data_IF_631032073876
#
_entry.id   IF_631032073876
#
_cell.length_a   1.000
_cell.length_b   1.000
_cell.length_c   1.000
_cell.angle_alpha   90.00
_cell.angle_beta   90.00
_cell.angle_gamma   90.00
#
_symmetry.space_group_name_H-M   'P 1'
#
loop_
_entity.id
_entity.type
_entity.pdbx_description
1 polymer ?
#
# COMPACT_ATOMS: atom_id res chain seq x y z
N UNK A 1 -9.54 -9.79 11.22
CA UNK A 1 -10.84 -9.69 11.18
C UNK A 1 -11.00 -8.43 11.54
N UNK A 2 -11.87 -7.13 10.18
CA UNK A 2 -12.01 -5.89 10.35
C UNK A 2 -12.85 -5.53 11.46
N UNK A 3 -12.39 -4.47 12.33
CA UNK A 3 -13.40 -4.28 13.53
C UNK A 3 -13.13 -2.42 13.40
N UNK A 4 -14.78 -2.11 13.44
CA UNK A 4 -15.15 -0.70 12.97
C UNK A 4 -15.15 -0.28 11.17
N UNK A 5 -16.01 -0.33 10.62
CA UNK A 5 -16.24 0.51 9.43
C UNK A 5 -17.22 1.80 9.72
N UNK A 6 -16.67 2.93 8.90
CA UNK A 6 -18.30 3.94 8.63
C UNK A 6 -18.49 3.92 7.41
N UNK A 7 -19.99 3.59 7.12
CA UNK A 7 -20.77 3.30 6.08
C UNK A 7 -19.93 4.34 5.19
N UNK A 8 -19.43 3.89 3.85
CA UNK A 8 -18.78 4.56 3.10
C UNK A 8 -20.14 5.10 1.59
N UNK A 9 -20.03 6.40 1.74
CA UNK A 9 -20.86 7.96 0.89
C UNK A 9 -20.69 7.11 -0.88
N UNK A 10 -19.86 6.61 -1.28
CA UNK A 10 -20.15 5.92 -2.15
C UNK A 10 -19.49 5.98 -3.55
N UNK A 11 -18.74 6.91 -4.03
CA UNK A 11 -17.98 6.76 -5.44
C UNK A 11 -16.76 7.12 -5.48
N UNK A 12 -16.39 6.15 -4.61
CA UNK A 12 -14.82 5.92 -4.88
C UNK A 12 -14.36 4.36 -5.71
N UNK A 13 -13.56 4.52 -6.58
CA UNK A 13 -13.29 3.50 -7.70
C UNK A 13 -12.14 3.28 -7.36
N UNK A 14 -10.93 1.99 -7.53
CA UNK A 14 -10.00 1.99 -7.54
C UNK A 14 -10.03 1.87 -9.41
N UNK A 15 -8.74 2.39 -9.85
CA UNK A 15 -8.90 2.14 -11.60
C UNK A 15 -7.65 1.44 -11.69
N UNK A 16 -7.86 0.28 -12.09
CA UNK A 16 -6.29 -0.43 -12.75
C UNK A 16 -5.73 0.28 -13.76
N UNK A 17 -4.50 -0.75 -14.16
CA UNK A 17 -3.96 -0.77 -15.35
C UNK A 17 -4.68 -1.02 -16.65
N UNK A 18 -5.81 -1.91 -16.64
CA UNK A 18 -6.29 -2.20 -17.62
C UNK A 18 -8.14 -1.52 -18.25
N UNK A 19 -8.00 -0.06 -16.90
CA UNK A 19 -9.13 0.81 -16.65
C UNK A 19 -10.28 -0.06 -16.72
N UNK A 20 -9.80 -1.79 -15.58
CA UNK A 20 -11.21 -2.17 -14.83
C UNK A 20 -11.40 -0.87 -13.86
N UNK A 21 -12.68 -0.88 -13.52
CA UNK A 21 -13.24 0.29 -12.31
C UNK A 21 -13.57 -0.77 -10.95
N UNK A 22 -13.05 -0.60 -9.74
CA UNK A 22 -13.38 -2.00 -8.96
C UNK A 22 -13.78 -0.63 -7.71
N UNK A 23 -15.19 -1.07 -7.16
CA UNK A 23 -15.79 -0.46 -6.51
C UNK A 23 -15.37 -0.83 -4.64
N UNK A 24 -14.86 0.54 -4.58
CA UNK A 24 -14.62 0.84 -2.87
C UNK A 24 -15.98 0.18 -1.92
N UNK A 25 -15.84 -0.93 -1.28
CA UNK A 25 -17.40 -1.07 -0.13
C UNK A 25 -17.14 -0.66 1.22
N UNK A 26 -16.01 0.05 1.91
CA UNK A 26 -15.56 0.96 2.77
C UNK A 26 -14.65 1.05 3.10
N UNK A 27 -14.33 2.07 4.26
CA UNK A 27 -13.22 2.58 4.33
C UNK A 27 -13.07 1.89 6.35
N UNK A 28 -11.88 1.32 6.66
CA UNK A 28 -11.82 0.41 8.12
C UNK A 28 -10.29 0.81 8.38
N UNK A 29 -10.36 -0.24 9.51
CA UNK A 29 -8.67 -0.46 9.99
C UNK A 29 -8.62 -2.08 9.40
N UNK A 30 -7.27 -2.07 9.07
CA UNK A 30 -6.61 -3.72 8.72
C UNK A 30 -5.53 -3.83 9.95
N UNK A 31 -5.92 -4.93 10.65
CA UNK A 31 -4.99 -5.78 11.03
C UNK A 31 -3.66 -6.57 10.63
N UNK A 32 -2.70 -6.40 10.10
CA UNK A 32 -1.51 -6.86 9.64
C UNK A 32 -0.35 -7.52 10.68
N UNK A 33 -0.39 -8.91 10.55
CA UNK A 33 0.12 -9.35 10.97
C UNK A 33 1.95 -8.79 10.70
N UNK A 34 2.92 -8.31 11.72
CA UNK A 34 3.88 -8.58 10.91
C UNK A 34 5.07 -9.30 11.29
N UNK A 35 5.98 -9.94 10.45
CA UNK A 35 6.92 -10.48 11.25
C UNK A 35 7.75 -10.59 12.51
N UNK A 36 7.70 -9.08 12.92
CA UNK A 36 8.53 -8.52 13.88
C UNK A 36 7.53 -8.65 15.36
N UNK A 37 6.56 -9.34 15.62
CA UNK A 37 6.03 -9.65 16.77
C UNK A 37 4.91 -8.43 16.75
N UNK A 38 4.76 -7.63 16.28
CA UNK A 38 3.51 -6.45 16.50
C UNK A 38 2.96 -6.24 15.15
N UNK A 39 1.46 -6.48 15.26
CA UNK A 39 0.65 -6.59 15.14
C UNK A 39 0.24 -5.04 14.47
N UNK A 40 0.32 -4.61 13.20
CA UNK A 40 0.35 -3.80 12.09
C UNK A 40 -1.22 -3.37 12.16
N UNK A 41 -1.78 -2.25 12.85
CA UNK A 41 -3.07 -2.01 12.65
C UNK A 41 -2.83 -0.80 11.46
N UNK A 42 -3.29 -0.97 10.26
CA UNK A 42 -3.50 -0.41 9.14
C UNK A 42 -5.20 1.02 9.22
N UNK A 43 -4.88 2.14 9.40
CA UNK A 43 -6.08 2.85 9.01
C UNK A 43 -6.39 3.41 7.98
N UNK A 44 -7.53 3.87 7.74
CA UNK A 44 -8.04 4.54 6.34
C UNK A 44 -7.82 3.40 5.30
N UNK A 45 -8.11 2.19 5.13
CA UNK A 45 -7.56 0.41 4.35
C UNK A 45 -9.27 1.21 3.51
N UNK A 46 -8.90 0.92 1.99
CA UNK A 46 -9.88 0.94 1.31
C UNK A 46 -9.84 -1.02 1.11
N UNK A 47 -11.34 -1.62 1.42
CA UNK A 47 -11.90 -2.13 1.53
C UNK A 47 -12.44 -2.87 -0.02
N UNK A 48 -11.52 -3.59 -0.73
CA UNK A 48 -11.98 -3.78 -2.46
C UNK A 48 -12.69 -5.12 -2.75
N UNK A 49 -13.49 -5.34 -2.78
CA UNK A 49 -13.77 -6.91 -3.08
C UNK A 49 -13.11 -7.31 -4.01
N UNK A 50 -13.50 -6.82 -5.32
CA UNK A 50 -13.21 -7.12 -6.42
C UNK A 50 -11.42 -7.86 -6.50
N UNK A 51 -10.87 -6.87 -5.65
CA UNK A 51 -9.23 -7.02 -5.89
C UNK A 51 -8.71 -7.66 -4.96
N UNK A 52 -7.83 -9.16 -5.31
CA UNK A 52 -7.17 -10.34 -5.03
C UNK A 52 -6.10 -10.26 -4.16
N UNK A 53 -5.38 -8.87 -4.63
CA UNK A 53 -3.64 -9.43 -3.74
C UNK A 53 -3.85 -7.70 -2.99
N UNK A 54 -3.19 -7.26 -1.90
CA UNK A 54 -2.71 -6.09 -1.54
C UNK A 54 -1.66 -5.21 -2.34
N UNK A 55 -2.30 -3.96 -2.02
CA UNK A 55 -1.44 -2.86 -3.00
C UNK A 55 -0.97 -2.15 -1.76
N UNK A 56 0.48 -1.85 -2.45
CA UNK A 56 1.43 -0.57 -1.65
C UNK A 56 1.38 0.90 -2.11
N UNK A 57 0.98 1.99 -2.72
CA UNK A 57 1.39 2.73 -3.35
C UNK A 57 3.14 3.17 -3.06
N UNK A 58 3.88 3.08 -4.31
CA UNK A 58 5.07 3.27 -4.21
C UNK A 58 5.21 4.74 -4.11
N UNK A 59 4.73 5.82 -4.52
CA UNK A 59 4.76 7.78 -4.52
C UNK A 59 4.31 7.93 -3.30
N UNK A 60 3.46 6.45 -2.35
CA UNK A 60 3.04 7.10 -0.98
C UNK A 60 4.33 7.12 0.03
N UNK A 61 4.62 5.64 -0.39
CA UNK A 61 6.32 5.31 0.18
C UNK A 61 7.10 5.94 0.45
N UNK A 62 7.48 6.26 -1.17
CA UNK A 62 8.56 7.74 -1.37
C UNK A 62 8.09 8.65 -1.02
N UNK A 63 7.11 9.32 -0.94
CA UNK A 63 6.74 10.50 -0.41
C UNK A 63 6.90 11.02 1.40
N UNK A 64 6.73 9.69 1.82
CA UNK A 64 7.05 9.44 3.29
C UNK A 64 8.65 9.33 3.42
N UNK A 65 9.02 9.28 2.19
CA UNK A 65 10.92 8.73 2.77
C UNK A 65 11.40 7.54 2.57
N UNK A 66 10.67 6.66 2.18
CA UNK A 66 10.73 4.96 2.15
C UNK A 66 11.63 4.81 0.88
N UNK A 67 12.58 4.19 0.82
CA UNK A 67 13.42 3.87 -0.33
C UNK A 67 12.51 2.32 -0.32
N UNK A 68 12.25 2.36 -2.30
CA UNK A 68 11.53 0.85 -2.91
C UNK A 68 12.53 0.63 -3.13
N UNK A 69 12.92 -0.94 -3.21
CA UNK A 69 13.85 -1.65 -4.58
C UNK A 69 13.18 -3.04 -5.06
N UNK A 70 12.87 -2.89 -6.25
CA UNK A 70 12.84 -3.95 -6.94
C UNK A 70 14.02 -4.88 -7.44
N UNK A 71 13.95 -6.00 -7.05
CA UNK A 71 14.53 -7.14 -7.19
C UNK A 71 13.74 -8.09 -8.21
N UNK A 72 14.55 -9.34 -8.54
CA UNK A 72 14.45 -9.95 -9.29
C UNK A 72 12.84 -10.95 -8.35
N UNK A 73 12.99 -11.23 -7.47
CA UNK A 73 12.62 -12.11 -6.63
C UNK A 73 11.20 -11.15 -5.55
N UNK A 74 11.49 -10.08 -5.25
CA UNK A 74 11.13 -9.38 -3.86
C UNK A 74 11.00 -7.80 -4.13
N UNK A 75 10.08 -7.29 -3.35
CA UNK A 75 10.13 -5.44 -3.11
C UNK A 75 10.55 -5.67 -2.29
N UNK A 76 11.62 -4.47 -1.57
CA UNK A 76 11.88 -4.08 -0.19
C UNK A 76 12.03 -2.83 -0.25
N UNK A 77 11.16 -2.36 1.15
CA UNK A 77 10.93 -1.04 1.64
C UNK A 77 11.77 -0.73 2.79
N UNK A 78 12.83 0.58 2.87
CA UNK A 78 14.03 0.82 3.88
C UNK A 78 13.26 2.21 4.04
N UNK A 79 13.00 2.76 6.02
CA UNK A 79 13.30 3.72 6.26
C UNK A 79 14.23 4.62 6.26
N UNK A 80 15.12 4.15 6.50
CA UNK A 80 16.58 4.83 6.44
C UNK A 80 17.67 3.95 6.22
N UNK A 81 17.80 4.42 4.68
CA UNK A 81 18.60 3.71 3.52
C UNK A 81 20.14 4.90 4.25
N UNK A 82 21.20 4.53 4.93
CA UNK A 82 22.65 4.11 3.92
C UNK A 82 22.88 4.02 2.85
N UNK A 83 22.14 3.95 1.60
CA UNK A 83 22.11 3.68 0.68
C UNK A 83 23.44 3.41 0.14
N UNK A 84 24.28 2.61 0.53
CA UNK A 84 25.74 2.60 -0.02
C UNK A 84 25.88 2.32 -1.33
N UNK A 85 25.00 2.55 -2.34
CA UNK A 85 24.74 2.45 -3.90
C UNK A 85 23.86 3.20 -4.09
N UNK A 86 24.39 3.80 -5.20
CA UNK A 86 24.06 5.31 -6.15
C UNK A 86 22.42 4.54 -6.90
N UNK A 87 21.69 4.72 -6.49
CA UNK A 87 19.59 4.80 -7.00
C UNK A 87 20.31 4.65 -8.44
N UNK A 88 19.55 3.47 -9.19
CA UNK A 88 19.52 3.02 -10.52
C UNK A 88 18.54 3.95 -10.77
N UNK A 89 18.00 4.44 -10.65
CA UNK A 89 16.39 4.84 -11.27
C UNK A 89 15.69 6.28 -10.12
N UNK A 90 15.97 7.95 -10.60
CA UNK A 90 14.99 8.27 -9.70
C UNK A 90 13.88 8.62 -10.33
N UNK A 91 12.64 8.73 -9.93
CA UNK A 91 11.99 9.63 -10.39
C UNK A 91 11.78 10.81 -10.59
N UNK A 92 11.08 11.43 -11.84
CA UNK A 92 11.67 13.02 -11.93
C UNK A 92 10.68 13.90 -11.06
N UNK A 93 11.54 14.60 -9.77
CA UNK A 93 10.55 15.51 -9.45
C UNK A 93 9.29 16.63 -10.08
#
# INVERSE_FOLDING_TARGET
QVRKSKEYDGNRVVVTANNTKLPVAHIGEAEVVANFGKDLILRNVYHVPGMTKNLLSVPQLTALGHYVVFGPNDVKVYKDADVQRTPMFEGRK
#
